data_IF_084645896197
#
_entry.id   IF_084645896197
#
_cell.length_a   1.000
_cell.length_b   1.000
_cell.length_c   1.000
_cell.angle_alpha   90.00
_cell.angle_beta   90.00
_cell.angle_gamma   90.00
#
_symmetry.space_group_name_H-M   'P 1'
#
loop_
_entity.id
_entity.type
_entity.pdbx_description
1 polymer ?
#
# COMPACT_ATOMS: atom_id res chain seq x y z
N UNK A 1 -27.18 -69.28 -31.56
CA UNK A 1 -25.94 -68.64 -31.73
C UNK A 1 -25.84 -66.99 -31.44
N UNK A 2 -26.11 -66.21 -30.58
CA UNK A 2 -25.72 -64.98 -30.49
C UNK A 2 -24.77 -64.21 -29.81
N UNK A 3 -24.48 -63.36 -30.81
CA UNK A 3 -22.84 -62.92 -30.03
C UNK A 3 -23.26 -61.95 -29.39
N UNK A 4 -23.26 -61.46 -27.87
CA UNK A 4 -23.61 -59.90 -27.15
C UNK A 4 -21.77 -59.49 -27.31
N UNK A 5 -21.78 -58.37 -28.02
CA UNK A 5 -21.20 -57.18 -28.31
C UNK A 5 -20.61 -56.35 -27.10
N UNK A 6 -20.32 -56.54 -26.28
CA UNK A 6 -19.66 -55.91 -25.29
C UNK A 6 -19.49 -53.96 -25.72
N UNK A 7 -20.18 -53.23 -25.09
CA UNK A 7 -19.70 -52.01 -25.58
C UNK A 7 -19.01 -51.50 -24.54
N UNK A 8 -17.94 -51.26 -24.69
CA UNK A 8 -16.94 -50.53 -23.56
C UNK A 8 -17.14 -49.54 -22.95
N UNK A 9 -17.82 -48.93 -22.01
CA UNK A 9 -18.03 -47.02 -22.17
C UNK A 9 -16.75 -46.92 -21.52
N UNK A 10 -16.16 -45.83 -22.00
CA UNK A 10 -15.21 -44.70 -21.39
C UNK A 10 -15.60 -43.67 -20.71
N UNK A 11 -15.34 -44.24 -19.70
CA UNK A 11 -15.90 -42.90 -18.49
C UNK A 11 -14.54 -41.90 -18.93
N UNK A 12 -14.74 -40.84 -19.81
CA UNK A 12 -14.25 -39.63 -19.96
C UNK A 12 -13.73 -38.49 -18.74
N UNK A 13 -12.91 -39.34 -17.72
CA UNK A 13 -12.09 -38.57 -16.51
C UNK A 13 -12.08 -36.92 -16.92
N UNK A 14 -13.36 -35.74 -16.84
CA UNK A 14 -12.63 -34.50 -16.98
C UNK A 14 -12.00 -34.15 -15.79
N UNK A 15 -10.63 -33.97 -16.13
CA UNK A 15 -9.60 -33.72 -15.17
C UNK A 15 -10.37 -31.64 -15.12
N UNK A 16 -10.92 -30.97 -14.26
CA UNK A 16 -11.35 -29.43 -13.98
C UNK A 16 -9.85 -28.93 -13.59
N UNK A 17 -9.30 -28.63 -14.83
CA UNK A 17 -8.12 -27.46 -14.15
C UNK A 17 -8.57 -26.36 -13.72
N UNK A 18 -8.54 -26.34 -11.91
CA UNK A 18 -9.20 -25.17 -11.22
C UNK A 18 -7.60 -24.45 -11.50
N UNK A 19 -8.35 -23.17 -12.13
CA UNK A 19 -7.91 -22.05 -12.43
C UNK A 19 -7.42 -21.50 -10.69
N UNK A 20 -6.52 -21.67 -9.56
CA UNK A 20 -5.96 -21.12 -8.73
C UNK A 20 -5.81 -19.60 -9.29
N UNK A 21 -6.33 -18.95 -8.76
CA UNK A 21 -6.15 -17.16 -9.40
C UNK A 21 -5.25 -17.09 -8.27
N UNK A 22 -4.14 -16.82 -8.02
CA UNK A 22 -3.18 -15.87 -6.75
C UNK A 22 -3.82 -14.97 -6.71
N UNK A 23 -4.85 -14.70 -5.67
CA UNK A 23 -4.76 -12.79 -5.53
C UNK A 23 -3.23 -12.49 -5.22
N UNK A 24 -2.41 -11.55 -6.37
CA UNK A 24 -1.89 -11.01 -5.97
C UNK A 24 -2.13 -10.13 -4.85
N UNK A 25 -1.83 -9.86 -3.78
CA UNK A 25 -1.72 -9.25 -2.56
C UNK A 25 -0.96 -7.86 -2.99
N UNK A 26 -1.88 -7.28 -3.81
CA UNK A 26 -1.53 -6.12 -3.87
C UNK A 26 -1.04 -5.58 -2.81
N UNK A 27 0.43 -4.57 -2.93
CA UNK A 27 0.95 -3.89 -2.03
C UNK A 27 -0.14 -2.66 -1.41
N UNK A 28 -0.96 -2.83 -0.71
CA UNK A 28 -1.99 -2.03 -0.45
C UNK A 28 -1.55 -0.63 1.05
N UNK A 29 -0.41 -0.67 1.20
CA UNK A 29 0.73 0.12 1.80
C UNK A 29 1.65 0.89 1.27
N UNK A 30 2.17 1.68 2.29
CA UNK A 30 3.70 2.31 1.35
C UNK A 30 4.85 0.98 1.60
N UNK A 31 4.47 0.24 2.07
CA UNK A 31 5.47 -1.02 2.67
C UNK A 31 4.55 -2.66 2.32
N UNK A 32 5.72 -3.73 2.58
CA UNK A 32 5.07 -5.00 2.52
C UNK A 32 4.51 -4.81 3.77
N UNK A 33 3.24 -5.55 3.71
CA UNK A 33 2.42 -5.88 5.06
C UNK A 33 2.61 -7.28 5.36
N UNK A 34 3.12 -8.22 4.07
CA UNK A 34 3.34 -9.76 4.94
C UNK A 34 4.38 -9.39 5.96
N UNK A 35 5.74 -8.07 5.71
CA UNK A 35 6.61 -7.95 6.78
C UNK A 35 6.39 -7.10 8.05
N UNK A 36 5.03 -6.53 7.98
CA UNK A 36 4.76 -5.50 9.13
C UNK A 36 4.83 -6.37 10.45
N UNK A 37 5.68 -6.02 11.61
CA UNK A 37 5.91 -6.35 12.40
C UNK A 37 5.70 -5.43 13.83
N UNK A 38 5.40 -4.55 13.53
CA UNK A 38 5.63 -3.65 14.99
C UNK A 38 3.86 -3.32 14.87
N UNK A 39 3.36 -2.90 15.93
CA UNK A 39 1.86 -2.75 16.45
C UNK A 39 0.82 -1.55 15.07
N UNK A 40 1.98 -0.32 14.67
CA UNK A 40 1.46 0.46 14.30
C UNK A 40 1.60 -0.11 12.67
N UNK A 41 2.26 -1.05 11.64
CA UNK A 41 2.28 -1.19 10.66
C UNK A 41 0.76 -2.50 10.53
N UNK A 42 1.10 -3.61 11.68
CA UNK A 42 -0.09 -4.19 11.82
C UNK A 42 -1.35 -3.57 11.51
N UNK A 43 -1.80 -2.30 12.34
CA UNK A 43 -2.97 -1.69 12.15
C UNK A 43 -3.20 -1.28 11.02
N UNK A 44 -2.19 -0.08 10.43
CA UNK A 44 -2.25 0.20 8.67
C UNK A 44 -2.46 -1.13 7.87
N UNK A 45 -1.88 -1.83 7.91
CA UNK A 45 -2.52 -3.25 7.11
C UNK A 45 -3.31 -3.98 7.24
N UNK A 46 -4.38 -3.65 8.46
CA UNK A 46 -5.64 -4.17 8.59
C UNK A 46 -6.66 -3.19 8.99
N UNK A 47 -6.39 -2.04 8.57
CA UNK A 47 -7.32 -1.12 8.10
C UNK A 47 -7.15 0.20 7.02
N UNK A 48 -8.25 -0.60 6.33
CA UNK A 48 -8.19 -0.26 5.00
C UNK A 48 -8.22 1.94 4.94
N UNK A 49 -8.97 2.42 5.69
CA UNK A 49 -8.99 3.97 5.45
C UNK A 49 -7.35 4.27 5.98
N UNK A 50 -6.37 3.54 6.96
CA UNK A 50 -4.89 4.04 7.48
C UNK A 50 -4.25 3.68 6.06
N UNK A 51 -4.46 2.44 5.76
CA UNK A 51 -3.65 1.97 4.28
C UNK A 51 -3.69 2.71 3.22
N UNK A 52 -5.09 2.95 2.64
CA UNK A 52 -5.27 4.55 1.52
C UNK A 52 -4.57 5.48 2.21
N UNK A 53 -4.98 5.87 3.29
CA UNK A 53 -3.52 7.04 3.72
C UNK A 53 -2.37 6.98 3.97
N UNK A 54 -1.76 5.90 4.23
CA UNK A 54 -0.41 5.21 4.04
C UNK A 54 0.32 5.16 2.76
N UNK A 55 -0.71 4.81 1.61
CA UNK A 55 -0.41 4.71 -0.23
C UNK A 55 -0.26 5.96 -0.29
N UNK A 56 -1.52 6.90 -0.14
CA UNK A 56 -1.46 8.64 -0.69
C UNK A 56 0.32 9.36 -0.28
N UNK A 57 0.03 9.55 1.26
CA UNK A 57 1.28 9.67 2.03
C UNK A 57 2.59 9.00 1.64
N UNK A 58 2.82 8.09 0.93
CA UNK A 58 4.15 7.30 0.19
C UNK A 58 4.53 7.98 -1.02
N UNK A 59 3.17 8.15 -1.69
CA UNK A 59 2.97 8.89 -3.12
C UNK A 59 3.59 9.76 -2.97
N UNK A 60 2.99 10.91 -2.22
CA UNK A 60 3.14 12.46 -2.28
C UNK A 60 4.38 12.54 -1.43
N UNK A 61 5.10 12.20 -0.84
CA UNK A 61 6.78 12.07 -0.37
C UNK A 61 7.63 11.84 -1.43
N UNK A 62 7.27 10.68 -1.98
CA UNK A 62 8.06 10.32 -3.48
C UNK A 62 8.10 11.49 -4.69
N UNK A 63 7.02 12.17 -4.64
CA UNK A 63 6.93 13.05 -5.41
C UNK A 63 8.14 14.51 -5.13
N UNK A 64 7.40 14.87 -3.91
CA UNK A 64 7.94 16.09 -3.07
C UNK A 64 9.64 15.60 -3.17
N UNK A 65 10.14 14.57 -2.71
CA UNK A 65 11.51 14.23 -2.71
C UNK A 65 11.96 14.24 -4.17
N UNK A 66 11.55 14.41 -4.96
CA UNK A 66 11.96 14.79 -6.85
C UNK A 66 11.61 15.96 -6.39
N UNK A 67 10.67 16.72 -6.79
CA UNK A 67 10.77 18.22 -7.14
C UNK A 67 11.64 19.06 -6.31
N UNK A 68 11.55 18.91 -5.01
CA UNK A 68 12.47 19.81 -4.16
C UNK A 68 14.22 19.86 -4.13
N UNK A 69 14.48 21.19 -3.95
CA UNK A 69 16.17 21.34 -3.95
C UNK A 69 16.90 20.33 -3.26
N UNK A 70 18.03 20.43 -3.03
CA UNK A 70 18.50 19.31 -1.82
C UNK A 70 18.35 19.93 -1.09
N UNK A 71 18.59 21.17 -0.53
CA UNK A 71 17.92 21.48 0.97
C UNK A 71 16.83 21.55 1.37
N UNK A 72 15.88 21.54 0.62
CA UNK A 72 14.00 20.95 1.32
C UNK A 72 14.05 19.75 1.01
N UNK A 73 14.82 18.94 0.37
CA UNK A 73 14.65 17.40 0.36
C UNK A 73 15.52 17.17 1.71
N UNK A 74 15.90 17.34 1.90
CA UNK A 74 16.71 17.07 2.70
C UNK A 74 15.88 17.19 4.50
N UNK A 75 15.21 18.59 4.56
CA UNK A 75 14.06 18.94 5.44
C UNK A 75 13.03 17.59 5.20
N UNK A 76 12.55 17.15 4.34
CA UNK A 76 11.33 16.48 3.89
C UNK A 76 12.25 15.20 4.63
N UNK A 77 13.21 14.74 4.54
CA UNK A 77 13.35 13.26 4.83
C UNK A 77 13.45 13.35 6.39
N UNK A 78 14.06 14.50 6.91
CA UNK A 78 14.16 14.20 8.36
C UNK A 78 13.02 14.69 8.99
N UNK A 79 11.45 15.23 8.41
CA UNK A 79 10.14 15.50 8.57
C UNK A 79 9.65 13.76 8.58
N UNK A 80 10.21 12.91 7.92
CA UNK A 80 9.32 12.14 7.35
C UNK A 80 9.96 10.86 8.55
N UNK A 81 11.16 10.95 9.02
CA UNK A 81 11.75 10.11 9.93
C UNK A 81 10.55 10.74 11.18
N UNK A 82 10.73 12.34 11.28
CA UNK A 82 9.85 12.16 12.82
C UNK A 82 8.23 11.69 12.60
N UNK A 83 7.79 11.77 10.85
CA UNK A 83 6.49 11.11 11.13
C UNK A 83 6.64 9.46 11.49
N UNK A 84 7.65 8.63 11.07
CA UNK A 84 7.60 7.47 11.34
C UNK A 84 7.58 6.92 12.80
N UNK A 85 8.31 8.28 13.26
CA UNK A 85 8.63 7.86 15.08
C UNK A 85 7.30 7.92 15.09
N UNK A 86 6.77 9.00 15.35
CA UNK A 86 5.29 9.06 15.69
C UNK A 86 4.43 8.14 15.92
N UNK A 87 4.39 7.86 14.51
CA UNK A 87 3.75 6.69 14.31
C UNK A 87 3.63 5.02 14.58
N UNK A 88 5.14 5.04 15.28
CA UNK A 88 5.46 3.91 15.91
C UNK A 88 4.88 4.40 17.62
N UNK A 89 5.14 5.47 17.86
CA UNK A 89 4.33 6.04 19.16
C UNK A 89 3.26 6.16 19.18
N UNK A 90 2.36 5.97 18.48
CA UNK A 90 0.85 5.79 18.50
C UNK A 90 0.27 4.05 18.40
N UNK A 91 0.95 2.94 18.54
CA UNK A 91 0.88 1.96 18.34
C UNK A 91 -0.15 1.91 17.72
N UNK A 92 -0.96 0.08 18.12
CA UNK A 92 -2.30 0.04 16.99
C UNK A 92 -3.89 1.25 17.32
N UNK A 93 -2.90 1.87 18.05
CA UNK A 93 -4.52 2.90 17.95
C UNK A 93 -4.99 3.85 16.48
N UNK A 94 -5.64 3.37 16.33
CA UNK A 94 -6.54 3.65 14.87
C UNK A 94 -6.71 5.61 14.92
N UNK A 95 -7.41 5.94 15.72
CA UNK A 95 -7.32 7.56 15.83
C UNK A 95 -6.28 8.11 16.19
N UNK A 96 -5.67 7.94 16.92
CA UNK A 96 -3.45 8.33 16.72
C UNK A 96 -3.49 8.24 15.48
N UNK A 97 -3.28 7.42 14.60
CA UNK A 97 -2.51 7.19 13.61
C UNK A 97 -3.55 7.92 12.22
N UNK A 98 -4.86 7.75 12.46
CA UNK A 98 -5.53 8.28 11.12
C UNK A 98 -5.32 9.86 11.20
N UNK A 99 -5.28 10.58 12.42
CA UNK A 99 -4.86 11.70 12.47
C UNK A 99 -4.02 12.59 12.40
N UNK A 100 -2.64 11.16 12.40
CA UNK A 100 -0.99 11.58 12.58
C UNK A 100 -0.96 11.55 10.99
N UNK A 101 -1.83 10.57 10.24
CA UNK A 101 -1.65 10.64 8.63
C UNK A 101 -2.34 11.55 7.51
N UNK A 102 -3.12 11.87 8.32
CA UNK A 102 -4.46 13.44 7.82
C UNK A 102 -3.03 14.33 7.80
N UNK A 103 -2.88 14.88 9.00
CA UNK A 103 -1.79 15.91 8.70
C UNK A 103 -0.67 15.68 8.06
N UNK A 104 0.26 14.85 7.85
CA UNK A 104 1.09 14.09 6.89
C UNK A 104 0.90 14.47 5.81
N UNK A 105 -0.14 13.97 5.17
CA UNK A 105 -0.57 14.35 3.72
C UNK A 105 -1.10 15.56 3.90
N UNK A 106 -1.66 16.18 4.54
CA UNK A 106 -2.20 17.81 4.10
C UNK A 106 -0.13 18.72 4.26
N UNK A 107 0.37 18.14 4.83
CA UNK A 107 1.73 18.72 4.60
C UNK A 107 2.67 19.00 3.30
N UNK A 108 1.76 17.24 3.25
CA UNK A 108 2.81 17.23 1.50
C UNK A 108 2.39 17.84 0.44
N UNK A 109 0.89 17.84 0.75
CA UNK A 109 -0.37 18.32 -0.23
C UNK A 109 0.26 19.85 -0.38
N UNK A 110 0.43 20.57 1.07
CA UNK A 110 1.22 21.86 0.76
C UNK A 110 2.74 22.47 0.45
N UNK A 111 3.02 21.80 -0.07
CA UNK A 111 4.38 21.79 -0.17
C UNK A 111 4.68 21.53 -1.52
N UNK A 112 3.89 20.94 -2.80
CA UNK A 112 3.49 20.87 -3.81
C UNK A 112 2.20 22.13 -4.41
N UNK A 113 1.52 22.69 -3.45
CA UNK A 113 0.87 24.09 -3.78
C UNK A 113 1.66 25.19 -3.57
N UNK A 114 2.36 25.25 -2.03
CA UNK A 114 3.33 26.58 -1.92
C UNK A 114 4.50 26.54 -3.23
N UNK A 115 5.31 25.53 -2.76
CA UNK A 115 6.64 25.62 -3.71
C UNK A 115 6.83 25.59 -5.14
N UNK A 116 6.35 24.28 -5.27
CA UNK A 116 5.96 24.11 -7.01
C UNK A 116 4.99 24.80 -8.12
N UNK A 117 3.63 24.63 -7.10
CA UNK A 117 2.63 25.32 -8.55
C UNK A 117 2.95 26.88 -8.28
N UNK A 118 3.45 27.46 -7.18
CA UNK A 118 3.57 29.02 -7.45
C UNK A 118 4.66 29.36 -7.86
N UNK A 119 5.90 28.79 -8.04
CA UNK A 119 7.56 29.11 -8.61
C UNK A 119 6.94 28.95 -10.32
N UNK A 120 6.28 28.80 -10.60
CA UNK A 120 5.76 28.64 -12.16
C UNK A 120 6.91 27.51 -12.97
N UNK A 121 6.75 26.94 -14.13
CA UNK A 121 7.48 26.00 -14.83
C UNK A 121 9.06 26.14 -15.13
N UNK A 122 9.37 25.20 -14.21
CA UNK A 122 10.94 24.84 -14.38
C UNK A 122 11.73 25.60 -15.68
#
# INVERSE_FOLDING_TARGET
MTRVREISSVIGVLVGAGLWLAADSALAASFDCAKARTPDEKAVCANRTLNDLDVTMGELFSLDKRLLPMGGRDALIGEQQAFLKSRKACGAKVGCLTELYQKRVAALRSIIETRVMTQGPF
#
